data_IF_199868488898
#
_entry.id   IF_199868488898
#
_cell.length_a   1.000
_cell.length_b   1.000
_cell.length_c   1.000
_cell.angle_alpha   90.00
_cell.angle_beta   90.00
_cell.angle_gamma   90.00
#
_symmetry.space_group_name_H-M   'P 1'
#
loop_
_entity.id
_entity.type
_entity.pdbx_description
1 polymer ?
#
# COMPACT_ATOMS: atom_id res chain seq x y z
N UNK A 1 -0.10 17.94 3.35
CA UNK A 1 -0.20 18.90 2.11
C UNK A 1 -1.03 18.06 1.15
N UNK A 2 -0.56 16.93 0.84
CA UNK A 2 -1.14 16.06 -0.13
C UNK A 2 -2.83 15.52 0.24
N UNK A 3 -2.76 15.58 1.58
CA UNK A 3 -4.26 15.20 2.34
C UNK A 3 -4.90 16.61 1.92
N UNK A 4 -4.44 17.58 2.62
CA UNK A 4 -5.20 18.88 2.15
C UNK A 4 -5.58 19.38 0.90
N UNK A 5 -4.76 19.08 -0.18
CA UNK A 5 -4.79 19.18 -1.76
C UNK A 5 -6.33 17.92 -2.35
N UNK A 6 -5.95 17.16 -1.67
CA UNK A 6 -6.72 16.14 -2.19
C UNK A 6 -8.15 15.85 -1.68
N UNK A 7 -8.16 16.48 -0.20
CA UNK A 7 -9.89 16.73 0.46
C UNK A 7 -10.32 18.22 -0.52
N UNK A 8 -9.61 18.87 -1.05
CA UNK A 8 -9.78 20.38 -1.15
C UNK A 8 -10.85 19.86 -2.89
N UNK A 9 -9.67 19.36 -3.64
CA UNK A 9 -10.18 18.42 -5.47
C UNK A 9 -11.34 17.50 -4.86
N UNK A 10 -11.53 17.30 -4.20
CA UNK A 10 -12.77 15.88 -4.32
C UNK A 10 -13.94 16.32 -3.07
N UNK A 11 -13.78 17.40 -2.36
CA UNK A 11 -14.89 18.18 -1.54
C UNK A 11 -16.43 17.90 -1.74
N UNK A 12 -16.78 16.91 -0.92
CA UNK A 12 -18.56 16.39 -1.24
C UNK A 12 -18.39 15.16 -2.25
N UNK A 13 -17.38 15.04 -2.81
CA UNK A 13 -17.21 13.52 -3.52
C UNK A 13 -17.11 12.60 -2.17
N UNK A 14 -17.01 11.05 -3.18
CA UNK A 14 -16.57 9.95 -2.57
C UNK A 14 -15.07 9.57 -2.69
N UNK A 15 -14.18 9.42 -1.77
CA UNK A 15 -13.57 8.51 -1.74
C UNK A 15 -13.37 6.91 -1.40
N UNK A 16 -11.89 6.12 -1.78
CA UNK A 16 -12.37 5.17 -1.44
C UNK A 16 -11.16 5.02 -0.29
N UNK A 17 -11.12 4.14 0.52
CA UNK A 17 -9.92 3.50 1.39
C UNK A 17 -9.91 2.42 1.48
N UNK A 18 -8.59 1.66 0.53
CA UNK A 18 -7.92 0.20 0.58
C UNK A 18 -6.80 0.13 1.05
N UNK A 19 -7.36 -1.53 1.44
CA UNK A 19 -6.52 -2.24 2.67
C UNK A 19 -5.53 -2.85 1.39
N UNK A 20 -3.96 -3.19 1.39
CA UNK A 20 -3.59 -4.14 0.63
C UNK A 20 -2.31 -4.60 1.59
N UNK A 21 -2.44 -6.57 1.29
CA UNK A 21 -1.61 -6.99 2.05
C UNK A 21 -0.74 -8.11 1.05
N UNK A 22 -0.08 -8.14 1.56
CA UNK A 22 1.07 -9.45 1.17
C UNK A 22 1.03 -10.65 1.37
N UNK A 23 0.21 -11.71 0.58
CA UNK A 23 0.16 -12.86 1.16
C UNK A 23 1.48 -13.69 1.29
N UNK A 24 2.00 -14.11 2.02
CA UNK A 24 2.51 -15.65 2.17
C UNK A 24 3.80 -14.51 2.48
N UNK A 25 4.51 -13.63 3.06
CA UNK A 25 5.61 -12.60 3.37
C UNK A 25 6.02 -14.07 3.97
N UNK A 26 5.85 -14.40 5.63
CA UNK A 26 6.49 -14.72 6.12
C UNK A 26 7.39 -16.29 5.41
N UNK A 27 6.63 -17.25 4.46
CA UNK A 27 6.71 -17.64 3.66
C UNK A 27 8.25 -17.66 3.05
N UNK A 28 8.00 -16.25 2.19
CA UNK A 28 9.19 -15.60 0.91
C UNK A 28 10.61 -15.30 2.31
N UNK A 29 10.02 -14.82 3.32
CA UNK A 29 11.29 -14.56 4.41
C UNK A 29 11.83 -16.15 4.62
N UNK A 30 11.06 -17.05 5.26
CA UNK A 30 11.50 -17.90 5.79
C UNK A 30 12.43 -18.95 5.14
N UNK A 31 11.72 -18.78 3.28
CA UNK A 31 12.26 -20.25 2.23
C UNK A 31 13.34 -19.34 1.80
N UNK A 32 13.33 -18.21 1.44
CA UNK A 32 13.95 -17.40 0.38
C UNK A 32 15.22 -16.30 1.32
N UNK A 33 14.92 -16.28 2.32
CA UNK A 33 15.54 -15.11 3.08
C UNK A 33 14.65 -13.64 3.19
N UNK A 34 15.12 -13.02 3.61
CA UNK A 34 14.16 -11.42 4.17
C UNK A 34 15.01 -10.25 2.91
N UNK A 35 15.88 -11.00 1.97
CA UNK A 35 15.80 -9.66 1.09
C UNK A 35 15.43 -10.06 -0.11
N UNK A 36 14.40 -11.33 -0.27
CA UNK A 36 13.44 -11.56 -0.85
C UNK A 36 12.03 -11.02 -0.66
N UNK A 37 12.07 -11.29 0.82
CA UNK A 37 10.66 -10.53 1.28
C UNK A 37 10.52 -9.42 1.09
N UNK A 38 11.86 -8.70 0.89
CA UNK A 38 12.02 -6.98 0.60
C UNK A 38 11.58 -6.55 -0.46
N UNK A 39 11.97 -7.34 -1.35
CA UNK A 39 12.04 -7.68 -2.61
C UNK A 39 10.32 -7.28 -3.11
N UNK A 40 9.81 -8.16 -2.29
CA UNK A 40 7.90 -8.42 -2.69
C UNK A 40 7.49 -7.18 -2.21
N UNK A 41 7.92 -6.44 -1.08
CA UNK A 41 7.14 -5.65 -0.30
C UNK A 41 7.30 -4.31 -0.80
N UNK A 42 8.61 -3.71 -1.68
CA UNK A 42 9.16 -3.10 -2.19
C UNK A 42 8.01 -3.13 -4.06
N UNK A 43 8.00 -4.32 -4.29
CA UNK A 43 7.26 -4.50 -5.68
C UNK A 43 6.05 -4.23 -5.45
N UNK A 44 5.23 -4.95 -4.36
CA UNK A 44 3.86 -4.56 -3.74
C UNK A 44 3.54 -2.83 -3.93
N UNK A 45 4.45 -2.51 -3.18
CA UNK A 45 4.48 -0.49 -3.05
C UNK A 45 4.30 -0.05 -4.17
N UNK A 46 5.49 -0.22 -5.09
CA UNK A 46 5.55 0.19 -6.36
C UNK A 46 4.44 0.04 -7.12
N UNK A 47 3.55 -0.64 -7.75
CA UNK A 47 2.38 -1.81 -7.91
C UNK A 47 1.38 -1.21 -7.54
N UNK A 48 1.13 -0.71 -6.53
CA UNK A 48 -0.16 0.03 -5.41
C UNK A 48 0.12 1.68 -5.83
N UNK A 49 1.40 2.26 -5.65
CA UNK A 49 1.83 3.86 -5.88
C UNK A 49 1.51 3.96 -7.63
N UNK A 50 2.24 3.25 -8.40
CA UNK A 50 1.90 3.74 -9.76
C UNK A 50 0.13 3.47 -9.85
N UNK A 51 -0.87 2.68 -9.31
CA UNK A 51 -2.23 2.90 -10.06
C UNK A 51 -2.96 3.74 -9.16
N UNK A 52 -2.67 4.43 -7.91
CA UNK A 52 -3.13 4.99 -7.52
C UNK A 52 -2.63 6.75 -7.36
N UNK A 53 -1.77 6.55 -8.79
CA UNK A 53 -1.63 8.10 -9.52
C UNK A 53 -0.86 9.40 -8.42
N UNK A 54 -0.78 10.33 -9.10
CA UNK A 54 -0.56 11.51 -8.78
C UNK A 54 -1.92 12.11 -7.55
N UNK A 55 -3.69 11.31 -7.53
CA UNK A 55 -4.23 11.86 -7.22
C UNK A 55 -4.96 10.98 -5.73
N UNK A 56 -3.85 9.98 -5.59
CA UNK A 56 -3.63 8.56 -4.65
C UNK A 56 -2.68 9.26 -3.69
N UNK A 57 -2.90 8.85 -2.50
CA UNK A 57 -2.45 8.62 -1.10
C UNK A 57 -1.47 7.29 -0.82
N UNK A 58 -0.74 6.71 -1.00
CA UNK A 58 -0.44 5.58 0.33
C UNK A 58 0.28 5.67 0.77
N UNK A 59 0.09 5.00 2.25
CA UNK A 59 1.06 4.67 3.28
C UNK A 59 1.19 3.37 3.62
N UNK A 60 2.51 3.21 4.45
CA UNK A 60 2.88 1.42 4.71
C UNK A 60 2.09 1.69 5.97
N UNK A 61 1.19 0.58 6.63
CA UNK A 61 0.80 0.52 8.11
C UNK A 61 1.49 -0.19 8.76
N UNK A 62 1.99 -1.68 7.78
CA UNK A 62 2.60 -2.56 9.02
C UNK A 62 4.15 -3.36 8.11
N UNK A 63 4.73 -4.37 8.10
CA UNK A 63 5.06 -5.35 7.62
C UNK A 63 4.93 -5.17 6.26
N UNK A 64 3.91 -5.91 6.05
CA UNK A 64 3.51 -7.05 4.66
C UNK A 64 2.03 -5.60 4.50
N UNK A 65 1.42 -4.81 5.33
CA UNK A 65 0.39 -3.82 4.59
C UNK A 65 0.22 -2.36 4.26
N UNK A 66 -0.61 -2.26 3.73
CA UNK A 66 -0.71 -0.78 2.74
C UNK A 66 -1.85 -0.01 3.10
N UNK A 67 -2.52 1.21 3.14
CA UNK A 67 -3.50 1.81 3.25
C UNK A 67 -3.07 2.88 2.23
N UNK A 68 -4.35 2.49 1.22
CA UNK A 68 -4.75 3.70 -0.12
C UNK A 68 -5.44 4.25 0.41
N UNK A 69 -5.89 5.93 -0.29
CA UNK A 69 -6.83 7.05 -0.36
C UNK A 69 -6.78 6.90 -2.05
N UNK A 70 -7.94 7.16 -2.49
CA UNK A 70 -7.67 6.99 -4.00
C UNK A 70 -9.06 8.30 -3.77
N UNK A 71 -9.28 9.02 -4.83
CA UNK A 71 -11.02 9.51 -5.28
C UNK A 71 -11.95 8.89 -5.87
N UNK A 72 -12.91 8.53 -5.56
CA UNK A 72 -13.70 7.63 -6.58
C UNK A 72 -14.77 7.02 -5.79
N UNK A 73 -15.55 6.23 -6.76
CA UNK A 73 -16.60 5.35 -6.31
C UNK A 73 -16.61 3.78 -6.38
N UNK A 74 -17.51 3.01 -6.44
CA UNK A 74 -17.22 1.51 -6.03
C UNK A 74 -16.32 0.91 -7.23
N UNK A 75 -17.02 1.69 -8.36
CA UNK A 75 -16.53 0.97 -9.72
C UNK A 75 -15.74 1.36 -9.96
N UNK A 76 -14.64 2.75 -9.48
CA UNK A 76 -12.90 2.59 -9.24
C UNK A 76 -12.68 1.75 -8.47
N UNK A 77 -12.72 1.53 -7.58
CA UNK A 77 -12.36 0.45 -6.50
C UNK A 77 -12.01 -0.97 -7.57
N UNK A 78 -13.26 -1.56 -8.00
CA UNK A 78 -13.38 -2.77 -8.24
C UNK A 78 -12.02 -2.71 -9.34
N UNK A 79 -12.36 -1.32 -10.44
CA UNK A 79 -11.42 -1.17 -11.49
C UNK A 79 -9.68 -1.31 -11.18
N UNK A 80 -9.55 -0.63 -10.12
CA UNK A 80 -7.99 -0.73 -9.48
C UNK A 80 -7.59 -1.79 -8.99
N UNK A 81 -8.49 -2.74 -8.33
CA UNK A 81 -8.22 -4.12 -8.42
C UNK A 81 -7.65 -4.54 -9.02
N UNK A 82 -8.33 -4.95 -10.29
CA UNK A 82 -8.96 -5.57 -11.29
C UNK A 82 -6.65 -4.93 -12.10
N UNK A 83 -6.59 -3.56 -12.03
CA UNK A 83 -5.65 -3.23 -12.42
C UNK A 83 -4.30 -3.62 -11.74
N UNK A 84 -4.47 -4.01 -10.65
CA UNK A 84 -3.08 -4.20 -9.51
C UNK A 84 -2.86 -5.61 -10.05
N UNK A 85 -4.11 -6.56 -10.07
CA UNK A 85 -4.21 -8.13 -10.30
C UNK A 85 -3.47 -8.72 -11.63
N UNK A 86 -3.78 -7.41 -12.69
CA UNK A 86 -3.82 -7.87 -14.09
C UNK A 86 -1.88 -7.56 -14.33
N UNK A 87 -1.32 -6.79 -13.90
CA UNK A 87 -0.03 -5.86 -13.83
C UNK A 87 0.84 -6.81 -12.94
N UNK A 88 0.27 -7.29 -11.56
CA UNK A 88 1.09 -8.67 -10.54
C UNK A 88 1.17 -10.22 -11.47
N UNK A 89 0.05 -9.75 -12.22
CA UNK A 89 -0.13 -11.51 -12.53
C UNK A 89 1.20 -11.18 -13.91
N UNK A 90 1.46 -10.24 -14.67
CA UNK A 90 2.15 -10.31 -15.66
C UNK A 90 3.60 -10.13 -15.22
N UNK A 91 3.45 -9.82 -14.11
CA UNK A 91 4.99 -9.47 -13.43
C UNK A 91 5.40 -11.29 -12.59
N UNK A 92 4.44 -11.69 -12.02
CA UNK A 92 4.73 -13.44 -11.82
C UNK A 92 5.29 -14.19 -13.04
N UNK A 93 4.10 -13.91 -14.35
CA UNK A 93 4.46 -14.88 -15.39
C UNK A 93 6.00 -14.32 -15.89
N UNK A 94 6.68 -13.42 -15.75
CA UNK A 94 7.84 -12.81 -16.53
C UNK A 94 8.93 -13.18 -15.35
N UNK A 95 8.82 -13.16 -14.16
CA UNK A 95 9.81 -12.95 -12.51
C UNK A 95 10.51 -14.18 -13.16
N UNK A 96 12.09 -14.08 -13.23
CA UNK A 96 12.70 -15.22 -12.58
C UNK A 96 12.80 -15.63 -11.34
N UNK A 97 11.89 -15.23 -10.36
CA UNK A 97 11.89 -15.00 -8.80
C UNK A 97 11.17 -16.92 -8.87
N UNK A 98 12.06 -17.48 -7.85
CA UNK A 98 11.55 -19.16 -7.64
C UNK A 98 10.09 -18.75 -6.17
N UNK A 99 9.42 -17.79 -6.63
CA UNK A 99 7.99 -17.45 -5.33
C UNK A 99 6.92 -16.71 -6.52
N UNK A 100 6.00 -16.91 -6.31
CA UNK A 100 4.62 -16.01 -6.96
C UNK A 100 4.28 -14.80 -5.91
N UNK A 101 4.32 -13.69 -6.48
CA UNK A 101 3.84 -12.51 -5.22
C UNK A 101 2.49 -12.30 -5.69
N UNK A 102 1.88 -12.33 -4.37
CA UNK A 102 0.17 -12.31 -4.15
C UNK A 102 -0.34 -11.27 -3.45
N UNK A 103 -1.06 -10.44 -3.67
CA UNK A 103 -1.65 -8.79 -2.97
C UNK A 103 -3.26 -9.34 -2.69
N UNK A 104 -3.16 -9.87 -1.61
CA UNK A 104 -4.86 -9.31 -1.18
C UNK A 104 -5.50 -8.07 -1.03
N UNK A 105 -6.35 -7.40 -1.71
CA UNK A 105 -6.74 -5.86 -1.45
C UNK A 105 -8.42 -5.98 -1.35
N UNK A 106 -8.63 -4.85 -0.29
CA UNK A 106 -10.49 -4.75 -0.31
C UNK A 106 -10.10 -3.03 0.21
N UNK A 107 -11.37 -2.45 -0.31
CA UNK A 107 -11.98 -1.52 -0.23
C UNK A 107 -13.31 -1.10 0.77
N UNK A 108 -13.29 0.00 1.29
CA UNK A 108 -14.73 0.80 1.23
C UNK A 108 -14.84 2.26 1.26
N UNK A 109 -15.44 2.72 0.85
CA UNK A 109 -16.64 3.72 0.26
C UNK A 109 -16.34 4.99 1.63
N UNK A 110 -16.20 5.95 1.35
CA UNK A 110 -16.15 6.87 2.11
C UNK A 110 -16.14 8.04 1.89
N UNK A 111 -16.88 9.74 1.90
CA UNK A 111 -17.21 10.97 2.10
C UNK A 111 -15.58 11.30 2.18
N UNK A 112 -15.12 12.81 1.54
CA UNK A 112 -13.90 13.17 1.47
C UNK A 112 -13.40 13.91 2.86
N UNK A 113 -14.44 14.27 3.41
CA UNK A 113 -14.45 14.90 4.69
C UNK A 113 -13.18 13.83 5.63
N UNK A 114 -13.95 12.71 5.79
CA UNK A 114 -12.90 11.98 6.64
C UNK A 114 -11.43 11.08 5.58
N UNK A 115 -11.39 11.60 4.44
CA UNK A 115 -10.29 10.95 3.97
C UNK A 115 -9.02 12.47 4.55
N UNK A 116 -9.16 13.14 5.17
CA UNK A 116 -8.29 14.65 5.48
C UNK A 116 -7.88 13.11 6.74
N UNK A 117 -8.69 12.86 7.77
CA UNK A 117 -8.44 12.49 8.92
C UNK A 117 -7.62 10.86 8.60
N UNK A 118 -8.14 10.46 7.72
CA UNK A 118 -7.46 9.10 7.51
C UNK A 118 -6.29 9.69 6.98
N UNK A 119 -5.96 10.14 6.37
CA UNK A 119 -4.72 10.62 5.69
C UNK A 119 -3.43 10.69 6.78
N UNK A 120 -3.80 11.65 7.40
CA UNK A 120 -3.22 11.76 8.80
C UNK A 120 -2.66 10.90 9.72
N UNK A 121 -3.83 9.91 9.72
CA UNK A 121 -3.70 8.61 10.64
C UNK A 121 -2.45 7.82 9.86
N UNK A 122 -2.99 7.49 8.75
CA UNK A 122 -1.63 7.13 7.98
C UNK A 122 -0.29 7.38 7.90
N UNK A 123 -0.17 8.77 7.72
CA UNK A 123 1.04 9.66 8.16
C UNK A 123 1.46 9.01 9.61
N UNK A 124 0.73 8.98 10.61
CA UNK A 124 1.49 9.18 11.64
C UNK A 124 1.97 7.67 11.92
N UNK A 125 1.07 6.32 11.39
CA UNK A 125 1.21 5.33 11.05
C UNK A 125 2.76 4.62 10.65
N UNK A 126 2.77 5.79 9.72
CA UNK A 126 4.02 5.49 8.66
C UNK A 126 5.46 5.95 9.55
N UNK A 127 5.15 6.63 9.98
CA UNK A 127 6.23 7.72 10.70
C UNK A 127 6.72 6.96 12.18
N UNK A 128 5.87 6.47 13.06
CA UNK A 128 5.55 5.47 13.70
C UNK A 128 6.34 4.29 13.39
N UNK A 129 6.22 3.65 12.28
CA UNK A 129 7.16 2.42 12.29
C UNK A 129 8.31 3.14 11.54
N UNK A 130 8.58 3.75 11.16
CA UNK A 130 10.14 4.41 10.79
C UNK A 130 10.80 4.44 11.53
N UNK A 131 10.16 5.27 13.11
CA UNK A 131 10.82 5.60 14.44
C UNK A 131 11.28 4.11 15.03
N UNK A 132 10.53 3.29 15.19
CA UNK A 132 10.56 2.10 15.28
C UNK A 132 12.11 1.20 15.00
N UNK A 133 11.78 1.26 13.12
CA UNK A 133 12.85 0.40 12.61
C UNK A 133 14.33 1.20 13.25
N UNK A 134 14.13 2.67 13.01
CA UNK A 134 15.44 3.72 13.42
C UNK A 134 15.96 2.83 14.71
N UNK A 135 15.29 2.82 15.80
CA UNK A 135 15.63 2.61 17.27
C UNK A 135 16.19 0.92 17.50
N UNK A 136 15.54 0.23 16.62
CA UNK A 136 15.88 -1.12 16.15
C UNK A 136 17.31 -1.32 15.68
N UNK A 137 17.51 -0.56 14.49
CA UNK A 137 18.93 -0.38 14.14
C UNK A 137 19.91 0.02 14.77
N UNK A 138 20.21 1.15 15.80
CA UNK A 138 20.54 1.81 16.63
C UNK A 138 20.60 0.51 18.13
N UNK A 139 19.84 0.49 18.37
CA UNK A 139 20.07 -1.15 19.52
C UNK A 139 20.78 -2.04 18.94
N UNK A 140 21.01 -2.43 17.81
CA UNK A 140 21.45 -3.74 17.47
C UNK A 140 23.35 -2.99 17.18
N UNK A 141 23.52 -1.88 16.52
CA UNK A 141 24.54 -1.36 16.56
C UNK A 141 25.49 -1.03 17.82
N UNK A 142 25.21 -0.97 19.01
CA UNK A 142 25.43 -1.12 20.28
C UNK A 142 26.07 -2.62 20.65
#
# INVERSE_FOLDING_TARGET
>A
EKAVKFNRENERKTALILFADLDHLKEINDVFGHAEGDFAIKHCGEILKKQAGERGIIGRIGGDEFCILIPGDFQTGNTFIEQIRSENNDFNLRSEKPYYIEISIGFTQIICEKALLIAEEMKAADQALYEAKKNRRESVRK
#
